data_IF_579893152566
#
_entry.id   IF_579893152566
#
_cell.length_a   1.000
_cell.length_b   1.000
_cell.length_c   1.000
_cell.angle_alpha   90.00
_cell.angle_beta   90.00
_cell.angle_gamma   90.00
#
_symmetry.space_group_name_H-M   'P 1'
#
loop_
_entity.id
_entity.type
_entity.pdbx_description
1 polymer ?
#
# COMPACT_ATOMS: atom_id res chain seq x y z
N UNK A 1 21.90 -6.74 -6.51
CA UNK A 1 22.16 -5.01 -6.52
C UNK A 1 20.73 -4.64 -6.18
N UNK A 2 20.77 -3.59 -5.33
CA UNK A 2 19.65 -3.02 -5.47
C UNK A 2 19.22 -1.21 -5.28
N UNK A 3 19.04 -0.77 -6.34
CA UNK A 3 18.66 0.34 -6.46
C UNK A 3 17.79 0.92 -5.65
N UNK A 4 17.92 1.66 -4.77
CA UNK A 4 17.13 2.70 -3.88
C UNK A 4 16.91 4.50 -4.27
N UNK A 5 16.18 5.15 -3.58
CA UNK A 5 16.07 6.86 -4.08
C UNK A 5 17.10 6.73 -2.17
N UNK A 6 17.64 8.33 -2.35
CA UNK A 6 18.86 8.78 -1.28
C UNK A 6 17.92 8.58 -0.18
N UNK A 7 16.59 9.45 -0.32
CA UNK A 7 15.66 9.31 0.54
C UNK A 7 14.91 8.08 0.57
N UNK A 8 15.51 6.91 1.15
CA UNK A 8 14.77 5.71 1.51
C UNK A 8 14.74 5.91 3.06
N UNK A 9 13.93 5.01 3.52
CA UNK A 9 13.83 4.63 5.05
C UNK A 9 14.80 4.05 5.47
N UNK A 10 16.00 4.81 6.74
CA UNK A 10 16.85 3.90 6.78
C UNK A 10 17.07 2.25 7.55
N UNK A 11 15.56 2.20 7.89
CA UNK A 11 15.69 0.37 8.71
C UNK A 11 15.17 0.12 7.61
N UNK A 12 14.95 0.63 5.91
CA UNK A 12 14.91 -0.18 4.69
C UNK A 12 16.28 -0.91 4.44
N UNK A 13 17.25 0.17 4.31
CA UNK A 13 18.72 -0.05 3.94
C UNK A 13 18.84 -0.83 4.94
N UNK A 14 18.93 -0.60 5.98
CA UNK A 14 19.75 -1.43 6.97
C UNK A 14 19.23 -2.90 6.66
N UNK A 15 17.79 -3.27 6.31
CA UNK A 15 17.67 -4.86 5.98
C UNK A 15 18.64 -5.50 4.77
N UNK A 16 18.41 -4.31 3.92
CA UNK A 16 18.94 -4.94 2.75
C UNK A 16 20.23 -5.31 2.87
N UNK A 17 21.26 -4.39 3.08
CA UNK A 17 22.91 -4.50 3.90
C UNK A 17 22.99 -5.69 4.73
N UNK A 18 22.20 -6.23 5.37
CA UNK A 18 22.34 -6.96 6.10
C UNK A 18 22.30 -8.56 5.55
N UNK A 19 21.24 -8.34 4.70
CA UNK A 19 20.93 -9.46 3.58
C UNK A 19 22.09 -9.96 2.68
N UNK A 20 23.24 -8.87 2.71
CA UNK A 20 24.11 -9.17 2.05
C UNK A 20 24.00 -8.26 -0.04
N UNK A 21 22.60 -7.61 0.24
CA UNK A 21 22.52 -6.84 -0.96
C UNK A 21 23.51 -5.96 -1.33
N UNK A 22 23.83 -5.50 -2.41
CA UNK A 22 25.22 -4.48 -3.00
C UNK A 22 23.55 -3.57 -3.22
N UNK A 23 23.40 -2.29 -2.01
CA UNK A 23 22.93 -1.23 -1.94
C UNK A 23 22.90 0.25 -3.15
N UNK A 24 22.89 0.41 -3.97
CA UNK A 24 22.85 1.56 -4.97
C UNK A 24 22.15 3.40 -4.84
N UNK A 25 22.64 3.82 -3.80
CA UNK A 25 21.34 5.10 -3.14
C UNK A 25 21.56 5.86 -4.62
N UNK A 26 20.65 6.46 -5.08
CA UNK A 26 20.52 7.00 -6.58
C UNK A 26 20.15 8.52 -5.40
N UNK A 27 20.61 9.63 -5.93
CA UNK A 27 20.20 11.36 -5.86
C UNK A 27 19.23 11.38 -6.78
N UNK A 28 18.23 11.02 -6.06
CA UNK A 28 17.31 11.01 -7.26
C UNK A 28 15.43 10.79 -6.55
N UNK A 29 14.38 10.65 -7.00
CA UNK A 29 13.00 9.95 -6.99
C UNK A 29 12.83 8.50 -6.81
N UNK A 30 12.39 7.44 -6.51
CA UNK A 30 11.82 6.46 -6.71
C UNK A 30 11.83 6.07 -7.92
N UNK A 31 11.26 6.78 -8.99
CA UNK A 31 11.62 6.69 -10.54
C UNK A 31 12.03 6.77 -10.82
N UNK A 32 13.18 8.08 -10.92
CA UNK A 32 14.29 7.76 -11.11
C UNK A 32 15.19 6.62 -10.84
N UNK A 33 15.44 5.98 -9.58
CA UNK A 33 15.82 4.66 -9.07
C UNK A 33 15.47 3.33 -10.11
N UNK A 34 14.13 3.37 -10.40
CA UNK A 34 13.06 2.49 -11.04
C UNK A 34 13.81 2.68 -12.39
N UNK A 35 13.66 3.83 -13.08
CA UNK A 35 14.29 3.88 -14.25
C UNK A 35 15.82 3.58 -14.50
N UNK A 36 16.48 3.87 -13.62
CA UNK A 36 17.92 3.39 -13.93
C UNK A 36 18.22 1.81 -13.74
N UNK A 37 17.22 1.40 -13.01
CA UNK A 37 17.58 -0.59 -12.47
C UNK A 37 17.07 -1.24 -14.10
N UNK A 38 16.03 -1.04 -14.68
CA UNK A 38 15.66 -0.75 -16.17
C UNK A 38 16.77 -1.08 -16.92
N UNK A 39 17.32 0.18 -16.72
CA UNK A 39 18.21 0.85 -18.01
C UNK A 39 19.77 0.07 -17.88
N UNK A 40 19.70 -0.60 -16.20
CA UNK A 40 21.06 -1.20 -16.07
C UNK A 40 20.94 -2.76 -16.25
N UNK A 41 18.97 -3.79 -16.30
CA UNK A 41 19.18 -4.97 -16.71
C UNK A 41 18.80 -4.82 -18.08
N UNK A 42 18.66 -3.77 -18.83
CA UNK A 42 18.56 -3.92 -19.88
C UNK A 42 20.32 -4.23 -20.63
N UNK A 43 21.47 -3.72 -20.07
CA UNK A 43 22.59 -3.45 -20.78
C UNK A 43 23.04 -4.54 -19.89
N UNK A 44 23.23 -5.02 -18.95
CA UNK A 44 23.93 -6.10 -18.47
C UNK A 44 23.83 -7.40 -17.94
N UNK A 45 22.57 -7.55 -18.40
CA UNK A 45 21.85 -9.04 -18.44
C UNK A 45 21.55 -9.09 -16.74
N UNK A 46 19.97 -9.48 -17.04
CA UNK A 46 19.91 -10.04 -15.32
C UNK A 46 18.18 -9.94 -15.10
N UNK A 47 17.78 -10.86 -13.96
CA UNK A 47 16.52 -10.72 -13.57
C UNK A 47 16.15 -9.44 -13.15
N UNK A 48 15.23 -8.75 -13.67
CA UNK A 48 14.78 -7.27 -12.54
C UNK A 48 13.55 -8.01 -11.62
N UNK A 49 13.52 -7.84 -10.34
CA UNK A 49 12.80 -7.99 -9.72
C UNK A 49 11.32 -7.06 -9.53
N UNK A 50 11.91 -5.90 -10.39
CA UNK A 50 10.67 -4.64 -9.65
C UNK A 50 9.23 -5.29 -9.83
N UNK A 51 8.39 -4.38 -8.94
CA UNK A 51 7.09 -5.13 -8.72
C UNK A 51 6.13 -4.69 -9.84
N UNK A 52 6.54 -3.92 -10.67
CA UNK A 52 6.04 -3.25 -11.99
C UNK A 52 6.09 -3.79 -13.30
N UNK A 53 7.84 -4.31 -13.23
CA UNK A 53 8.42 -5.13 -13.99
C UNK A 53 7.82 -6.40 -14.78
N UNK A 54 8.33 -7.40 -13.46
CA UNK A 54 8.52 -8.55 -13.32
C UNK A 54 6.80 -9.58 -13.31
N UNK A 55 6.53 -10.14 -14.27
CA UNK A 55 4.96 -10.43 -13.87
C UNK A 55 4.54 -11.41 -13.01
N UNK A 56 5.64 -12.56 -12.74
CA UNK A 56 5.61 -13.38 -11.43
C UNK A 56 5.40 -12.46 -10.39
N UNK A 57 5.52 -11.17 -9.95
CA UNK A 57 5.51 -10.72 -9.04
C UNK A 57 3.58 -10.07 -8.18
N UNK A 58 3.46 -10.31 -9.81
CA UNK A 58 1.58 -10.20 -9.47
C UNK A 58 1.20 -11.23 -8.81
N UNK A 59 1.60 -12.78 -9.83
CA UNK A 59 1.16 -14.22 -9.55
C UNK A 59 1.53 -13.83 -7.86
N UNK A 60 2.55 -13.39 -7.00
CA UNK A 60 3.22 -14.00 -5.89
C UNK A 60 2.05 -13.21 -5.07
N UNK A 61 2.18 -11.97 -5.79
CA UNK A 61 0.52 -10.91 -4.81
C UNK A 61 -0.57 -11.57 -4.60
N UNK A 62 -1.32 -12.49 -6.15
CA UNK A 62 -2.33 -13.12 -6.19
C UNK A 62 -2.53 -14.12 -4.88
N UNK A 63 -1.78 -14.28 -4.24
CA UNK A 63 -1.38 -15.42 -3.36
C UNK A 63 -2.48 -14.59 -2.14
N UNK A 64 -2.38 -13.86 -1.47
CA UNK A 64 -2.66 -13.01 -0.82
C UNK A 64 -4.43 -12.88 -0.73
N UNK A 65 -5.17 -12.62 -2.47
CA UNK A 65 -6.52 -12.97 -2.74
C UNK A 65 -7.12 -14.31 -2.54
N UNK A 66 -6.52 -14.93 -3.30
CA UNK A 66 -6.55 -16.61 -2.31
C UNK A 66 -6.87 -17.06 -0.58
N UNK A 67 -5.62 -16.72 -0.19
CA UNK A 67 -5.67 -16.76 1.17
C UNK A 67 -7.06 -15.47 1.72
N UNK A 68 -7.40 -14.68 1.42
CA UNK A 68 -8.34 -14.09 2.00
C UNK A 68 -9.51 -15.11 1.57
N UNK A 69 -9.72 -15.30 0.46
CA UNK A 69 -11.10 -16.07 0.45
C UNK A 69 -10.98 -17.26 0.84
N UNK A 70 -10.03 -18.33 1.25
CA UNK A 70 -9.97 -19.29 2.05
C UNK A 70 -10.14 -19.22 3.16
N UNK A 71 -9.53 -18.08 4.22
CA UNK A 71 -9.88 -17.85 5.39
C UNK A 71 -10.67 -17.28 5.35
N UNK A 72 -11.79 -16.33 5.04
CA UNK A 72 -13.15 -16.00 4.71
C UNK A 72 -14.08 -17.63 4.73
N UNK A 73 -13.79 -18.33 4.94
CA UNK A 73 -14.50 -19.72 4.51
C UNK A 73 -14.99 -19.75 2.97
N UNK A 74 -14.40 -19.88 2.15
CA UNK A 74 -14.59 -19.84 0.79
C UNK A 74 -15.78 -18.80 0.50
N UNK A 75 -15.65 -17.90 1.12
CA UNK A 75 -16.64 -16.83 0.82
C UNK A 75 -16.26 -15.12 0.11
N UNK A 76 -16.40 -14.83 -0.90
CA UNK A 76 -16.01 -13.83 -1.60
C UNK A 76 -16.75 -12.38 -0.33
N UNK A 77 -15.56 -11.99 0.23
CA UNK A 77 -15.71 -10.42 0.78
C UNK A 77 -16.55 -9.33 0.35
N UNK A 78 -17.05 -8.63 0.77
CA UNK A 78 -18.18 -7.41 0.39
C UNK A 78 -17.25 -6.03 -0.27
N UNK A 79 -16.04 -6.10 0.15
CA UNK A 79 -15.31 -5.01 -0.17
C UNK A 79 -13.76 -5.71 0.25
N UNK A 80 -12.68 -5.18 -0.69
CA UNK A 80 -11.50 -5.36 0.06
C UNK A 80 -10.35 -3.76 -0.15
N UNK A 81 -10.53 -3.52 0.93
CA UNK A 81 -9.40 -2.10 0.63
C UNK A 81 -8.03 -2.15 0.73
N UNK A 82 -7.28 -1.83 -0.66
CA UNK A 82 -6.32 -1.31 -0.70
C UNK A 82 -5.25 -0.32 -0.79
N UNK A 83 -4.30 -0.29 -0.55
CA UNK A 83 -3.29 1.52 -0.69
C UNK A 83 -2.75 1.28 -1.58
N UNK A 84 -2.63 1.97 -2.70
CA UNK A 84 -2.39 1.87 -3.92
C UNK A 84 -1.33 3.17 -4.43
N UNK A 85 -0.16 2.85 -4.51
CA UNK A 85 0.91 3.24 -5.19
C UNK A 85 1.28 3.23 -6.49
N UNK A 86 1.91 2.04 -6.78
CA UNK A 86 1.97 1.34 -8.63
C UNK A 86 0.67 0.55 -8.70
N UNK A 87 -0.17 0.15 -8.32
CA UNK A 87 -1.62 -0.28 -8.19
C UNK A 87 -1.26 -2.13 -8.63
N UNK A 88 0.11 -2.29 -8.40
CA UNK A 88 0.34 -4.01 -8.09
C UNK A 88 -0.35 -4.92 -7.58
N UNK A 89 -0.06 -4.70 -5.87
CA UNK A 89 -1.24 -5.05 -5.00
C UNK A 89 -2.60 -5.52 -5.30
N UNK A 90 -3.07 -4.35 -5.76
CA UNK A 90 -4.63 -4.91 -6.33
C UNK A 90 -4.74 -5.08 -7.37
N UNK A 91 -4.16 -5.10 -8.56
CA UNK A 91 -3.68 -6.01 -9.69
C UNK A 91 -3.65 -7.59 -9.11
N UNK A 92 -2.61 -7.84 -8.44
CA UNK A 92 -2.26 -8.76 -7.50
C UNK A 92 -3.93 -9.50 -6.95
N UNK A 93 -4.55 -8.91 -6.14
CA UNK A 93 -5.92 -8.99 -5.38
C UNK A 93 -7.21 -9.62 -6.46
N UNK A 94 -7.11 -8.43 -7.36
CA UNK A 94 -7.95 -8.26 -8.46
C UNK A 94 -7.93 -10.07 -8.97
N UNK A 95 -6.41 -10.30 -9.94
CA UNK A 95 -6.33 -11.40 -10.61
C UNK A 95 -6.70 -12.80 -10.04
N UNK A 96 -6.23 -12.72 -8.59
CA UNK A 96 -6.78 -13.74 -7.43
C UNK A 96 -8.29 -14.08 -7.61
N UNK A 97 -9.24 -13.01 -7.56
CA UNK A 97 -11.04 -13.14 -7.48
C UNK A 97 -11.22 -13.80 -8.93
N UNK A 98 -10.17 -12.91 -9.69
CA UNK A 98 -10.40 -13.54 -11.26
C UNK A 98 -10.59 -14.81 -12.02
N UNK A 99 -9.39 -14.95 -11.16
CA UNK A 99 -9.27 -16.54 -11.69
C UNK A 99 -9.88 -17.84 -11.22
N UNK A 100 -10.71 -17.47 -9.84
CA UNK A 100 -11.47 -18.14 -8.78
C UNK A 100 -12.88 -17.87 -9.90
N UNK A 101 -12.91 -16.97 -10.02
CA UNK A 101 -14.43 -16.71 -10.57
C UNK A 101 -14.28 -17.40 -12.30
N UNK A 102 -13.58 -17.22 -12.94
CA UNK A 102 -13.00 -18.08 -14.35
C UNK A 102 -12.90 -19.67 -14.01
N UNK A 103 -12.42 -19.99 -12.68
CA UNK A 103 -12.71 -21.64 -12.70
C UNK A 103 -13.84 -21.90 -11.96
N UNK A 104 -14.85 -21.12 -11.81
CA UNK A 104 -16.23 -21.15 -11.39
C UNK A 104 -16.57 -21.66 -10.14
N UNK A 105 -15.26 -21.56 -9.12
CA UNK A 105 -15.12 -21.10 -7.63
C UNK A 105 -16.11 -20.35 -6.85
N UNK A 106 -16.55 -19.05 -7.64
CA UNK A 106 -16.93 -17.61 -7.09
C UNK A 106 -18.11 -17.57 -8.39
N UNK A 107 -19.04 -17.04 -7.70
CA UNK A 107 -20.04 -15.97 -8.66
C UNK A 107 -19.76 -14.28 -9.08
N UNK A 108 -19.35 -14.37 -8.19
CA UNK A 108 -19.21 -12.30 -8.24
C UNK A 108 -17.56 -12.55 -7.54
N UNK A 109 -17.10 -11.01 -7.74
CA UNK A 109 -16.25 -10.27 -7.09
C UNK A 109 -16.22 -9.66 -6.13
N UNK A 110 -14.99 -9.29 -5.17
CA UNK A 110 -15.16 -8.82 -4.08
C UNK A 110 -15.10 -7.04 -5.01
N UNK A 111 -16.09 -6.24 -4.17
CA UNK A 111 -15.49 -4.75 -4.61
C UNK A 111 -14.10 -4.14 -4.17
N UNK A 112 -13.29 -4.25 -5.49
CA UNK A 112 -11.92 -3.27 -4.51
C UNK A 112 -11.72 -1.91 -4.71
N UNK A 113 -11.43 -1.83 -3.57
CA UNK A 113 -11.58 -0.13 -2.99
C UNK A 113 -9.77 0.26 -3.36
N UNK A 114 -9.79 0.99 -3.87
CA UNK A 114 -8.44 1.53 -4.43
C UNK A 114 -7.89 3.05 -3.35
N UNK A 115 -7.55 3.11 -1.98
CA UNK A 115 -7.23 4.21 -1.50
C UNK A 115 -5.71 4.44 -2.06
N UNK A 116 -5.62 5.80 -2.37
CA UNK A 116 -4.25 6.74 -2.42
C UNK A 116 -4.08 7.87 -1.37
N UNK A 117 -3.34 8.79 -1.40
CA UNK A 117 -3.04 10.17 -0.56
C UNK A 117 -3.44 10.75 -1.47
N UNK A 118 -4.12 12.05 -0.96
CA UNK A 118 -4.20 12.94 -1.99
C UNK A 118 -3.20 13.48 -2.78
N UNK A 119 -1.87 14.11 -1.91
CA UNK A 119 -0.76 14.32 -2.86
C UNK A 119 -0.30 13.45 -3.82
N UNK A 120 -0.16 12.08 -3.57
CA UNK A 120 0.27 10.62 -4.69
C UNK A 120 -0.99 10.32 -5.00
N UNK A 121 -2.13 10.70 -6.26
CA UNK A 121 -3.30 10.35 -6.78
C UNK A 121 -3.65 9.81 -7.76
N UNK A 122 -2.44 9.64 -9.13
CA UNK A 122 -2.40 9.50 -10.14
C UNK A 122 -3.93 8.38 -10.39
N UNK A 123 -3.92 7.45 -9.75
CA UNK A 123 -4.83 6.15 -10.26
C UNK A 123 -6.42 6.78 -9.85
N UNK A 124 -6.42 7.43 -8.72
CA UNK A 124 -7.42 8.21 -8.59
C UNK A 124 -8.33 9.00 -9.67
N UNK A 125 -7.75 9.81 -10.00
CA UNK A 125 -7.91 10.83 -11.10
C UNK A 125 -8.20 10.32 -12.38
N UNK A 126 -7.13 8.63 -12.61
CA UNK A 126 -7.77 8.17 -14.10
C UNK A 126 -8.50 7.71 -13.77
N UNK A 127 -9.24 6.89 -12.87
CA UNK A 127 -10.44 6.21 -12.86
C UNK A 127 -11.36 7.42 -12.76
N UNK A 128 -11.42 8.42 -12.06
CA UNK A 128 -12.42 9.32 -11.91
C UNK A 128 -13.03 9.89 -13.66
N UNK A 129 -11.74 10.09 -14.09
CA UNK A 129 -12.00 10.80 -15.35
C UNK A 129 -11.47 10.28 -16.59
N UNK A 130 -11.12 9.19 -16.18
CA UNK A 130 -10.88 7.81 -17.78
C UNK A 130 -9.86 8.83 -18.08
N UNK A 131 -8.81 9.75 -18.03
CA UNK A 131 -7.65 10.15 -18.47
C UNK A 131 -6.34 9.95 -17.84
N UNK A 132 -5.88 9.21 -18.20
CA UNK A 132 -4.53 8.74 -17.43
C UNK A 132 -3.60 10.09 -17.24
N UNK A 133 -2.42 10.54 -15.99
CA UNK A 133 -1.88 11.40 -16.44
C UNK A 133 -0.81 11.12 -14.78
N UNK A 134 0.25 11.36 -15.01
CA UNK A 134 0.92 11.57 -13.41
C UNK A 134 0.60 12.04 -12.33
N UNK A 135 0.63 11.72 -11.39
CA UNK A 135 1.04 12.53 -9.86
C UNK A 135 1.58 13.74 -10.28
N UNK A 136 1.53 15.41 -10.03
CA UNK A 136 1.93 16.48 -10.24
C UNK A 136 3.35 16.57 -9.13
N UNK A 137 3.47 16.39 -8.49
CA UNK A 137 4.26 16.41 -7.06
C UNK A 137 4.05 15.78 -5.83
N UNK A 138 4.44 14.15 -5.73
CA UNK A 138 4.17 13.55 -4.85
C UNK A 138 4.41 13.90 -3.23
N UNK A 139 3.98 14.15 -2.40
CA UNK A 139 4.66 14.33 -1.07
C UNK A 139 4.06 13.98 -0.15
N UNK A 140 3.35 12.82 -0.02
CA UNK A 140 2.91 12.39 1.03
C UNK A 140 3.95 11.59 2.00
N UNK A 141 3.21 11.16 3.55
CA UNK A 141 4.38 10.86 4.35
C UNK A 141 4.00 9.17 4.08
N UNK A 142 3.04 8.44 3.25
CA UNK A 142 2.91 7.57 3.01
C UNK A 142 4.23 6.59 2.03
N UNK A 143 5.70 6.72 2.26
CA UNK A 143 6.83 6.37 1.47
C UNK A 143 6.12 5.33 0.32
N UNK A 144 5.72 4.39 0.75
CA UNK A 144 5.65 3.38 -0.03
C UNK A 144 4.33 3.35 -1.07
N UNK A 145 3.69 4.07 -1.04
CA UNK A 145 2.89 4.83 -2.19
C UNK A 145 2.65 6.21 -2.48
N UNK A 146 4.23 7.01 -2.06
CA UNK A 146 4.40 8.22 -3.07
C UNK A 146 4.75 7.58 -4.42
N UNK A 147 4.24 7.71 -5.47
CA UNK A 147 4.58 7.24 -6.58
C UNK A 147 4.14 8.29 -7.95
N UNK A 148 5.12 9.03 -8.64
CA UNK A 148 4.36 10.03 -9.88
C UNK A 148 4.30 9.40 -10.56
N UNK A 149 4.86 8.37 -11.39
CA UNK A 149 4.33 7.72 -12.31
C UNK A 149 3.86 6.18 -12.15
N UNK A 150 2.56 5.91 -11.62
CA UNK A 150 2.44 4.33 -11.19
C UNK A 150 2.35 3.10 -12.49
N UNK A 151 3.61 2.66 -12.14
CA UNK A 151 3.94 1.42 -13.08
C UNK A 151 2.53 0.50 -13.60
N UNK A 152 2.04 0.19 -12.79
CA UNK A 152 0.35 -0.73 -13.18
C UNK A 152 -0.90 -0.09 -13.08
N UNK A 153 -0.82 1.40 -13.17
CA UNK A 153 -2.11 2.08 -13.57
C UNK A 153 -3.01 1.90 -14.28
N UNK A 154 -3.00 0.96 -15.29
CA UNK A 154 -3.77 0.73 -16.45
C UNK A 154 -4.98 -0.37 -15.64
N UNK A 155 -3.83 -1.58 -15.07
CA UNK A 155 -4.14 -2.90 -14.37
C UNK A 155 -5.35 -2.44 -13.32
N UNK A 156 -4.82 -1.28 -12.36
CA UNK A 156 -5.40 -0.73 -11.12
C UNK A 156 -6.94 -0.43 -11.80
N UNK A 157 -6.75 0.10 -12.60
CA UNK A 157 -8.11 1.19 -13.28
C UNK A 157 -8.70 0.10 -13.44
N UNK A 158 -8.06 -0.82 -14.49
CA UNK A 158 -9.23 -1.96 -14.88
C UNK A 158 -9.74 -2.78 -13.53
N UNK A 159 -9.17 -3.61 -12.94
CA UNK A 159 -9.35 -4.20 -11.62
C UNK A 159 -10.55 -3.39 -10.58
N UNK A 160 -10.32 -2.00 -10.56
CA UNK A 160 -11.50 -1.17 -9.57
C UNK A 160 -12.46 -1.46 -10.62
N UNK A 161 -12.33 -0.97 -11.89
CA UNK A 161 -13.85 -1.52 -12.44
C UNK A 161 -14.74 -2.45 -12.69
N UNK A 162 -13.60 -3.82 -13.18
CA UNK A 162 -14.18 -4.93 -13.45
C UNK A 162 -14.56 -5.48 -12.07
N UNK A 163 -14.28 -4.97 -11.19
CA UNK A 163 -14.99 -5.26 -9.61
C UNK A 163 -16.08 -4.89 -8.96
N UNK A 164 -16.56 -3.57 -9.83
CA UNK A 164 -17.40 -3.01 -9.09
C UNK A 164 -17.21 -1.99 -7.86
N UNK A 165 -16.10 -1.84 -7.83
CA UNK A 165 -15.33 -1.21 -6.82
C UNK A 165 -15.17 0.14 -6.57
N UNK A 166 -14.47 1.48 -6.27
CA UNK A 166 -14.02 2.72 -6.41
C UNK A 166 -12.89 2.95 -5.87
N UNK A 167 -12.73 4.10 -5.91
CA UNK A 167 -11.17 4.52 -5.67
C UNK A 167 -11.44 5.69 -4.52
N UNK A 168 -10.64 6.22 -3.65
CA UNK A 168 -11.04 7.50 -2.55
C UNK A 168 -9.52 7.99 -2.97
N UNK A 169 -9.47 8.85 -1.93
CA UNK A 169 -8.14 9.54 -1.75
C UNK A 169 -8.39 10.03 -0.03
N UNK A 170 -7.34 10.07 0.83
CA UNK A 170 -7.12 10.43 1.63
C UNK A 170 -5.61 11.56 2.27
N UNK A 171 -6.09 12.30 3.20
CA UNK A 171 -5.06 13.08 3.79
C UNK A 171 -4.06 12.57 4.38
N UNK A 172 -2.72 12.76 4.73
CA UNK A 172 -1.76 12.18 5.53
C UNK A 172 -2.28 12.49 7.04
N UNK A 173 -3.17 13.11 7.37
CA UNK A 173 -3.43 13.18 8.48
C UNK A 173 -4.55 12.42 8.55
N UNK A 174 -5.14 12.26 7.92
CA UNK A 174 -6.53 10.95 7.83
C UNK A 174 -5.44 9.61 8.24
N UNK A 175 -4.37 9.53 6.98
CA UNK A 175 -3.80 8.25 7.27
C UNK A 175 -2.87 8.31 8.51
N UNK A 176 -2.25 9.23 8.91
CA UNK A 176 -1.57 8.96 10.83
C UNK A 176 -2.70 8.82 11.70
N UNK A 177 -3.77 9.22 11.64
CA UNK A 177 -5.00 9.26 12.68
C UNK A 177 -5.30 8.07 12.24
N UNK A 178 -5.61 7.38 10.88
CA UNK A 178 -5.73 5.61 11.14
C UNK A 178 -4.53 4.77 11.40
N UNK A 179 -3.50 5.02 11.11
CA UNK A 179 -2.50 4.36 12.01
C UNK A 179 -2.27 4.32 13.51
N UNK A 180 -2.85 5.13 14.01
CA UNK A 180 -2.61 5.03 15.71
C UNK A 180 -4.12 4.81 15.99
N UNK A 181 -4.79 5.08 15.00
CA UNK A 181 -6.37 3.97 15.54
C UNK A 181 -6.05 2.57 15.21
N UNK A 182 -5.48 1.99 14.51
CA UNK A 182 -5.67 0.56 14.13
C UNK A 182 -4.42 0.31 15.26
N UNK A 183 -3.01 0.74 15.67
CA UNK A 183 -2.18 0.58 16.62
C UNK A 183 -3.25 0.54 18.44
N UNK A 184 -3.71 1.24 18.47
CA UNK A 184 -4.40 1.41 20.09
C UNK A 184 -5.77 0.47 20.43
N UNK A 185 -6.69 0.30 19.25
CA UNK A 185 -7.96 -0.23 19.30
C UNK A 185 -7.88 -1.72 18.51
N UNK A 186 -6.80 -2.00 17.80
CA UNK A 186 -6.23 -3.54 17.53
C UNK A 186 -5.36 -4.24 17.68
N UNK A 187 -4.55 -2.86 18.18
CA UNK A 187 -2.89 -4.19 18.44
C UNK A 187 -2.04 -4.01 17.60
N UNK A 188 -3.04 -3.50 16.04
CA UNK A 188 -2.08 -3.74 15.05
C UNK A 188 -0.86 -2.50 14.40
N UNK A 189 0.04 -2.77 14.43
CA UNK A 189 1.06 -1.63 14.35
C UNK A 189 1.52 -1.79 12.81
N UNK A 190 0.92 -0.93 12.24
CA UNK A 190 1.23 -0.76 10.39
C UNK A 190 2.11 0.51 10.36
N UNK A 191 3.15 0.52 8.80
CA UNK A 191 3.76 1.58 8.31
C UNK A 191 2.53 2.65 8.00
N UNK A 192 2.68 3.75 7.49
CA UNK A 192 1.77 4.52 6.87
C UNK A 192 0.86 4.35 5.83
N UNK A 193 1.52 3.74 4.80
CA UNK A 193 0.55 3.16 3.29
C UNK A 193 0.03 1.96 3.72
N UNK A 194 0.41 1.11 4.80
CA UNK A 194 -0.60 0.33 5.43
C UNK A 194 -1.80 0.68 6.14
N UNK A 195 -2.09 1.92 6.67
CA UNK A 195 -3.05 2.57 7.16
C UNK A 195 -3.72 3.26 6.37
N UNK A 196 -3.22 3.43 5.29
CA UNK A 196 -4.37 4.19 4.13
C UNK A 196 -5.65 3.55 3.90
N UNK A 197 -5.47 2.24 3.77
CA UNK A 197 -6.61 1.39 3.34
C UNK A 197 -7.63 1.49 4.60
N UNK A 198 -7.31 1.11 5.67
CA UNK A 198 -7.97 1.80 6.72
C UNK A 198 -8.64 3.15 7.00
N UNK A 199 -7.50 4.42 6.83
CA UNK A 199 -8.46 5.56 6.69
C UNK A 199 -9.62 5.62 5.79
N UNK A 200 -8.95 4.87 4.24
CA UNK A 200 -10.07 4.81 3.15
C UNK A 200 -12.22 4.45 3.47
N UNK A 201 -11.55 3.33 4.58
CA UNK A 201 -12.63 2.68 5.09
C UNK A 201 -13.36 3.23 6.03
N UNK A 202 -12.63 4.64 6.65
CA UNK A 202 -13.39 5.23 7.51
C UNK A 202 -14.03 6.37 7.15
N UNK A 203 -12.83 6.77 5.98
CA UNK A 203 -13.72 8.33 5.46
C UNK A 203 -15.17 7.63 3.99
N UNK A 204 -14.94 6.23 4.11
CA UNK A 204 -16.16 5.06 3.19
C UNK A 204 -17.21 5.26 3.70
N UNK A 205 -17.25 5.10 5.24
CA UNK A 205 -18.35 4.99 6.10
C UNK A 205 -19.20 6.26 7.20
N UNK A 206 -18.22 7.27 6.49
CA UNK A 206 -18.36 8.51 6.70
C UNK A 206 -19.50 8.68 5.63
N UNK A 207 -19.78 8.18 4.71
CA UNK A 207 -20.01 9.03 3.33
C UNK A 207 -21.57 8.70 2.70
N UNK A 208 -22.33 8.88 2.06
CA UNK A 208 -23.18 7.94 1.14
C UNK A 208 -23.09 6.73 0.82
N UNK A 209 -21.61 6.62 0.14
CA UNK A 209 -21.31 4.99 0.13
C UNK A 209 -21.14 4.04 1.12
N UNK A 210 -21.02 4.40 2.12
CA UNK A 210 -21.31 3.75 3.11
C UNK A 210 -21.58 2.09 2.87
N UNK A 211 -20.61 1.26 3.40
CA UNK A 211 -21.10 -0.12 3.31
C UNK A 211 -22.28 -0.88 4.11
N UNK A 212 -23.04 -1.74 3.68
CA UNK A 212 -24.26 -2.18 3.95
C UNK A 212 -23.73 -2.85 5.61
N UNK A 213 -24.71 -2.63 6.59
CA UNK A 213 -24.60 -3.00 8.09
C UNK A 213 -24.17 -4.50 7.55
N UNK A 214 -23.51 -4.93 8.37
CA UNK A 214 -23.12 -6.69 8.31
C UNK A 214 -21.94 -6.88 7.28
N UNK A 215 -21.62 -5.95 6.39
CA UNK A 215 -20.70 -6.28 5.06
C UNK A 215 -19.66 -6.92 5.74
N UNK A 216 -19.26 -7.46 4.97
CA UNK A 216 -17.48 -8.24 5.38
C UNK A 216 -16.59 -7.70 4.44
N UNK A 217 -15.83 -6.48 5.07
CA UNK A 217 -14.60 -5.90 4.78
C UNK A 217 -13.69 -6.47 4.97
N UNK A 218 -12.28 -6.23 3.88
CA UNK A 218 -11.03 -7.10 4.42
C UNK A 218 -10.19 -5.65 4.23
N UNK A 219 -9.18 -5.16 5.17
CA UNK A 219 -8.14 -3.92 4.74
C UNK A 219 -6.75 -4.99 4.76
N UNK A 220 -6.07 -4.90 3.38
CA UNK A 220 -4.44 -4.93 3.40
C UNK A 220 -3.67 -3.88 3.85
N UNK A 221 -3.46 -4.60 5.51
CA UNK A 221 -2.36 -4.02 6.09
C UNK A 221 -0.51 -4.03 4.88
N UNK A 222 -0.05 -3.57 4.45
CA UNK A 222 0.97 -3.85 3.59
C UNK A 222 2.32 -4.03 4.29
N UNK A 223 2.59 -3.27 5.17
CA UNK A 223 3.55 -3.40 5.91
C UNK A 223 3.72 -3.00 7.27
N UNK A 224 4.98 -3.43 7.59
CA UNK A 224 4.84 -3.60 9.56
C UNK A 224 5.19 -2.49 9.95
N UNK A 225 4.85 -1.65 11.01
CA UNK A 225 5.23 -0.28 11.02
C UNK A 225 6.63 0.22 11.88
N UNK A 226 7.34 -0.76 12.29
CA UNK A 226 8.61 -1.01 12.42
C UNK A 226 9.42 -0.18 11.07
N UNK A 227 9.01 -0.50 10.12
CA UNK A 227 10.19 -0.04 8.80
C UNK A 227 9.97 1.62 8.39
N UNK A 228 9.14 2.08 9.34
CA UNK A 228 8.69 3.81 8.96
C UNK A 228 8.27 4.13 10.32
N UNK A 229 9.49 4.10 11.69
CA UNK A 229 9.14 4.86 13.07
C UNK A 229 8.68 6.58 12.86
N UNK A 230 9.21 6.79 11.78
CA UNK A 230 9.83 8.36 12.11
C UNK A 230 8.66 9.09 11.55
N UNK A 231 7.64 8.54 10.74
CA UNK A 231 6.56 9.29 10.43
C UNK A 231 5.60 8.98 11.56
N UNK A 232 5.18 8.18 12.55
CA UNK A 232 4.50 8.63 13.96
C UNK A 232 5.04 9.81 14.33
N UNK A 233 6.70 9.96 14.75
CA UNK A 233 7.08 11.02 15.90
C UNK A 233 6.74 12.61 15.84
N UNK A 234 5.83 12.69 14.62
CA UNK A 234 5.69 13.61 14.62
C UNK A 234 3.97 14.09 15.27
N UNK A 235 3.88 13.02 15.68
CA UNK A 235 2.24 13.17 16.60
C UNK A 235 2.44 12.62 17.66
N UNK A 236 3.61 11.82 17.71
CA UNK A 236 4.05 11.17 19.55
C UNK A 236 5.13 11.86 19.96
N UNK A 237 5.24 11.76 21.29
CA UNK A 237 6.42 12.01 22.08
C UNK A 237 7.33 11.17 22.50
N UNK A 238 8.04 10.60 22.92
CA UNK A 238 8.95 9.22 23.32
C UNK A 238 8.99 9.98 24.36
N UNK A 239 8.58 9.41 25.70
CA UNK A 239 9.01 10.01 27.51
C UNK A 239 10.44 9.77 27.68
N UNK A 240 10.93 10.68 28.07
CA UNK A 240 12.14 11.03 28.92
C UNK A 240 12.63 9.29 29.65
N UNK A 241 13.74 9.38 30.09
CA UNK A 241 13.92 7.65 31.36
C UNK A 241 13.56 9.12 32.37
N UNK A 242 13.23 8.04 33.13
CA UNK A 242 13.01 8.54 34.91
C UNK A 242 13.64 8.20 35.69
N UNK A 243 14.13 8.74 36.69
CA UNK A 243 15.07 7.83 37.70
C UNK A 243 14.46 6.74 38.42
N UNK A 244 15.62 5.65 38.54
CA UNK A 244 14.59 4.58 38.76
C UNK A 244 14.28 4.15 40.24
N UNK A 245 13.56 5.40 40.91
CA UNK A 245 12.88 5.28 41.94
C UNK A 245 11.30 5.90 41.60
N UNK A 246 10.24 5.20 43.04
CA UNK A 246 9.33 5.38 42.78
C UNK A 246 8.51 6.98 42.59
N UNK A 247 9.25 7.79 43.00
CA UNK A 247 8.81 9.50 43.10
C UNK A 247 8.84 10.15 41.97
N UNK A 248 9.71 9.18 41.31
CA UNK A 248 9.80 10.26 39.57
C UNK A 248 8.90 9.58 38.34
N UNK A 249 7.72 8.35 38.92
CA UNK A 249 6.50 7.97 38.22
C UNK A 249 5.58 9.07 38.29
N UNK A 250 5.20 9.58 36.80
CA UNK A 250 4.15 10.51 37.03
C UNK A 250 2.89 9.88 37.57
N UNK A 251 1.69 10.95 37.91
CA UNK A 251 0.21 10.08 38.52
C UNK A 251 -0.36 10.11 37.17
#
# INVERSE_FOLDING_TARGET
>A
LIFVPEKAPKAKLVQMVLYGATVIPVKGTYDDAFRLSLEYTDRRAGLNRNTAYHPLTIEGKKTAGLEIWAQAGFRVPDAIFVSVGDGVIIGGVHKAFLDLKRAGLIDRLPRLIGVQAESSDAIHRYVETGVYSDAANPTTRADSISVTCPSNAHGARRAILESGGLTLTVTDDEILTAQAALATRTGIFTEPAGATAYAGLVKLQASAKALASGARAVILATGNGLKDVEAPLSRISIPPAIEPRLESVPR
#
